data_IF_864677619402
#
_entry.id   IF_864677619402
#
_cell.length_a   1.000
_cell.length_b   1.000
_cell.length_c   1.000
_cell.angle_alpha   90.00
_cell.angle_beta   90.00
_cell.angle_gamma   90.00
#
_symmetry.space_group_name_H-M   'P 1'
#
loop_
_entity.id
_entity.type
_entity.pdbx_description
1 polymer ?
#
# COMPACT_ATOMS: atom_id res chain seq x y z
N UNK A 1 21.84 1.96 18.39
CA UNK A 1 20.06 1.69 17.76
C UNK A 1 19.74 0.36 17.56
N UNK A 2 18.91 -0.34 17.78
CA UNK A 2 18.68 -1.73 17.46
C UNK A 2 18.05 -1.79 15.88
N UNK A 3 18.70 -2.32 14.57
CA UNK A 3 18.16 -2.22 13.28
C UNK A 3 17.63 -3.58 12.43
N UNK A 4 17.05 -4.15 11.55
CA UNK A 4 17.39 -5.32 11.26
C UNK A 4 17.91 -4.85 9.75
N UNK A 5 19.05 -5.82 9.88
CA UNK A 5 19.83 -5.74 8.31
C UNK A 5 19.63 -6.53 7.16
N UNK A 6 19.40 -6.66 5.77
CA UNK A 6 19.48 -7.41 4.86
C UNK A 6 20.66 -7.39 4.47
N UNK A 7 22.25 -8.31 4.51
CA UNK A 7 22.88 -8.57 4.24
C UNK A 7 23.14 -8.42 2.81
N UNK A 8 22.63 -9.87 2.23
CA UNK A 8 22.59 -10.13 0.85
C UNK A 8 21.26 -10.42 0.64
N UNK A 9 20.64 -10.51 -0.47
CA UNK A 9 19.40 -10.51 -1.21
C UNK A 9 19.40 -12.36 -1.11
N UNK A 10 18.00 -12.57 -0.17
CA UNK A 10 17.28 -13.53 -0.73
C UNK A 10 17.86 -14.13 0.78
N UNK A 11 18.25 -13.41 1.75
CA UNK A 11 19.24 -13.60 2.85
C UNK A 11 18.00 -13.70 4.59
N UNK A 12 18.58 -14.30 5.33
CA UNK A 12 18.17 -13.82 6.80
C UNK A 12 18.20 -11.83 7.43
N UNK A 13 17.13 -11.73 7.96
CA UNK A 13 17.14 -10.05 8.64
C UNK A 13 17.93 -10.57 9.87
N UNK A 14 19.03 -10.54 9.67
CA UNK A 14 19.95 -9.52 11.31
C UNK A 14 19.56 -8.86 11.82
N UNK A 15 19.45 -9.06 13.39
CA UNK A 15 19.50 -7.91 14.05
C UNK A 15 20.89 -6.86 14.53
N UNK A 16 21.17 -5.66 14.36
CA UNK A 16 22.50 -5.23 14.94
C UNK A 16 22.05 -3.69 15.64
N UNK A 17 23.14 -3.66 16.04
CA UNK A 17 23.65 -2.62 16.57
C UNK A 17 24.07 -1.43 15.93
N UNK A 18 23.59 -0.21 15.60
CA UNK A 18 24.11 0.68 14.82
C UNK A 18 24.13 1.74 15.58
N UNK A 19 24.75 2.71 15.10
CA UNK A 19 25.07 4.54 15.49
C UNK A 19 23.35 4.99 14.96
N UNK A 20 23.08 6.00 15.94
CA UNK A 20 21.63 6.65 15.34
C UNK A 20 21.99 7.44 14.29
N UNK A 21 21.14 7.65 13.28
CA UNK A 21 21.84 8.22 12.40
C UNK A 21 21.45 9.64 12.46
N UNK A 22 22.05 10.77 11.88
CA UNK A 22 21.91 11.94 12.38
C UNK A 22 21.18 12.58 10.89
N UNK A 23 20.31 13.78 10.97
CA UNK A 23 19.53 14.21 9.54
C UNK A 23 20.02 14.83 9.22
N UNK A 24 20.11 14.55 7.74
CA UNK A 24 20.52 16.17 6.73
C UNK A 24 19.90 17.28 6.93
N UNK A 25 20.32 18.21 6.45
CA UNK A 25 19.88 19.49 6.41
C UNK A 25 18.08 19.58 6.36
N UNK A 26 18.29 19.29 5.33
CA UNK A 26 16.17 19.03 4.92
C UNK A 26 15.36 17.49 5.42
N UNK A 27 16.44 16.63 6.62
CA UNK A 27 15.49 15.47 7.07
C UNK A 27 15.35 15.23 8.31
N UNK A 28 14.30 14.80 9.22
CA UNK A 28 13.71 14.19 10.46
C UNK A 28 14.63 13.53 10.73
N UNK A 29 15.24 13.14 12.11
CA UNK A 29 15.29 11.72 12.83
C UNK A 29 13.98 11.33 13.07
N UNK A 30 13.36 10.15 12.83
CA UNK A 30 12.37 9.79 13.40
C UNK A 30 12.72 8.43 14.34
N UNK A 31 12.20 8.79 15.76
CA UNK A 31 11.91 7.63 16.42
C UNK A 31 10.70 6.57 16.22
N UNK A 32 11.31 5.50 15.43
CA UNK A 32 10.45 4.72 14.84
C UNK A 32 9.11 4.46 16.19
N UNK A 33 8.05 4.11 16.08
CA UNK A 33 6.79 3.63 16.85
C UNK A 33 6.27 2.26 16.14
N UNK A 34 6.11 2.40 15.06
CA UNK A 34 5.59 1.48 14.03
C UNK A 34 6.38 1.26 12.79
N UNK A 35 6.33 0.14 12.36
CA UNK A 35 6.56 -0.38 11.07
C UNK A 35 5.46 -1.68 10.63
N UNK A 36 4.68 -0.78 9.58
CA UNK A 36 3.64 -2.23 9.22
C UNK A 36 4.83 -2.97 8.09
N UNK A 37 4.29 -4.16 7.75
CA UNK A 37 5.04 -4.91 7.28
C UNK A 37 4.12 -5.80 5.56
N UNK A 38 5.24 -5.37 4.23
CA UNK A 38 4.16 -5.88 3.35
C UNK A 38 4.64 -6.96 2.29
N UNK A 39 4.03 -7.35 1.76
CA UNK A 39 4.58 -8.20 0.24
C UNK A 39 5.89 -7.25 -0.19
N UNK A 40 6.03 -6.00 -0.67
CA UNK A 40 6.92 -5.39 -1.09
C UNK A 40 8.11 -5.32 -0.53
N UNK A 41 8.31 -5.26 0.79
CA UNK A 41 9.17 -5.89 1.76
C UNK A 41 10.09 -7.02 1.37
N UNK A 42 9.00 -8.68 0.95
CA UNK A 42 9.60 -9.87 0.32
C UNK A 42 10.23 -9.70 -0.82
N UNK A 43 9.81 -8.38 -1.62
CA UNK A 43 10.17 -8.79 -2.88
C UNK A 43 11.13 -7.97 -3.03
N UNK A 44 11.59 -6.58 -2.17
CA UNK A 44 13.21 -6.28 -2.25
C UNK A 44 13.76 -7.06 -1.32
N UNK A 45 13.43 -8.05 -0.35
CA UNK A 45 14.84 -8.85 0.51
C UNK A 45 15.20 -10.02 -0.51
N UNK A 46 13.80 -10.68 -1.89
CA UNK A 46 14.33 -11.64 -2.45
C UNK A 46 15.08 -11.05 -3.78
N UNK A 47 15.95 -9.44 -3.68
CA UNK A 47 16.13 -8.91 -5.22
C UNK A 47 15.76 -9.28 -6.32
N UNK A 48 14.17 -9.40 -6.10
CA UNK A 48 13.59 -9.49 -7.14
C UNK A 48 12.82 -7.91 -7.73
N UNK A 49 13.19 -6.86 -6.75
CA UNK A 49 12.70 -5.61 -7.36
C UNK A 49 14.07 -4.83 -7.95
N UNK A 50 14.10 -4.77 -9.15
CA UNK A 50 14.95 -3.89 -10.09
C UNK A 50 15.44 -2.92 -9.48
N UNK A 51 14.79 -2.09 -9.11
CA UNK A 51 15.40 -0.78 -8.39
C UNK A 51 16.22 -1.10 -7.30
N UNK A 52 16.33 -2.06 -6.64
CA UNK A 52 16.98 -2.66 -4.90
C UNK A 52 18.08 -3.65 -5.74
N UNK A 53 19.03 -2.56 -5.71
CA UNK A 53 20.24 -3.02 -5.87
C UNK A 53 21.66 -2.84 -5.29
N UNK A 54 21.33 -2.77 -3.84
CA UNK A 54 22.09 -2.39 -2.72
C UNK A 54 21.90 -3.35 -1.70
N UNK A 55 22.95 -3.53 -1.14
CA UNK A 55 22.53 -4.47 0.20
C UNK A 55 24.10 -4.06 1.08
N UNK A 56 24.61 -4.05 2.36
CA UNK A 56 23.05 -3.60 2.94
C UNK A 56 22.39 -3.27 3.21
N UNK A 57 20.92 -2.96 3.37
CA UNK A 57 19.76 -2.21 3.82
C UNK A 57 19.60 -2.73 4.86
N UNK A 58 18.36 -1.63 5.50
CA UNK A 58 17.10 -1.82 6.87
C UNK A 58 16.05 -1.97 5.57
N UNK A 59 15.26 -2.57 5.74
CA UNK A 59 13.82 -2.31 4.98
C UNK A 59 12.76 -1.33 6.07
N UNK A 60 11.54 -1.55 5.71
CA UNK A 60 10.58 -0.72 5.97
C UNK A 60 10.33 0.55 5.52
N UNK A 61 8.93 0.77 4.94
CA UNK A 61 8.36 2.17 4.32
C UNK A 61 7.34 2.52 4.70
N UNK A 62 6.19 1.68 5.32
CA UNK A 62 5.23 1.82 6.13
C UNK A 62 5.56 2.39 7.67
N UNK A 63 6.12 3.80 7.30
CA UNK A 63 6.45 4.26 8.92
C UNK A 63 5.18 5.26 9.78
N UNK A 64 5.48 5.14 10.94
CA UNK A 64 4.39 5.55 11.95
C UNK A 64 5.94 6.00 12.93
N UNK A 65 5.83 7.49 13.65
CA UNK A 65 6.83 7.71 14.96
C UNK A 65 6.77 9.19 15.40
N UNK A 66 7.90 9.47 16.53
CA UNK A 66 7.63 10.95 17.26
C UNK A 66 9.11 11.54 16.15
N UNK A 67 8.98 12.31 15.73
CA UNK A 67 10.25 13.79 15.55
C UNK A 67 11.07 14.02 16.71
N UNK A 68 12.55 13.22 16.67
CA UNK A 68 13.74 13.14 17.56
C UNK A 68 14.60 14.51 17.69
N UNK A 69 14.69 15.00 16.16
CA UNK A 69 15.36 15.58 15.74
C UNK A 69 15.06 16.45 14.42
N UNK A 70 15.60 17.51 14.07
CA UNK A 70 15.07 18.13 12.70
C UNK A 70 16.80 18.87 12.41
N UNK A 71 16.97 18.98 10.71
CA UNK A 71 17.59 19.24 9.98
C UNK A 71 17.49 20.32 10.02
N UNK A 72 18.19 21.35 9.60
CA UNK A 72 18.40 22.76 10.04
C UNK A 72 17.60 23.71 9.06
N UNK A 73 17.14 23.28 7.72
CA UNK A 73 16.20 23.38 6.70
C UNK A 73 14.84 23.46 6.99
N UNK A 74 14.42 22.03 8.23
CA UNK A 74 13.52 21.70 8.07
C UNK A 74 12.39 22.58 8.81
N UNK A 75 11.10 22.81 8.33
CA UNK A 75 10.06 24.31 8.89
C UNK A 75 8.50 23.52 8.59
N UNK A 76 8.62 21.95 8.56
CA UNK A 76 7.15 21.51 8.30
C UNK A 76 6.59 20.68 9.24
N UNK A 77 7.91 19.92 10.31
CA UNK A 77 8.05 19.60 11.47
C UNK A 77 8.31 20.15 12.65
N UNK A 78 8.72 19.48 13.59
CA UNK A 78 8.71 19.80 15.05
C UNK A 78 9.36 18.49 16.28
N UNK A 79 9.97 18.89 16.58
CA UNK A 79 10.63 17.72 17.60
C UNK A 79 9.41 17.93 18.73
N UNK A 80 8.71 16.07 18.48
CA UNK A 80 7.84 15.86 19.60
C UNK A 80 6.31 16.04 18.71
N UNK A 81 6.92 15.80 17.66
CA UNK A 81 5.37 15.89 16.11
C UNK A 81 5.25 14.31 15.87
N UNK A 82 3.91 13.54 16.23
CA UNK A 82 3.61 12.76 15.41
C UNK A 82 3.33 12.20 14.15
N UNK A 83 4.48 11.66 13.23
CA UNK A 83 4.14 11.80 12.09
C UNK A 83 4.11 10.27 11.46
N UNK A 84 3.12 10.04 9.99
CA UNK A 84 3.29 9.08 8.96
C UNK A 84 4.14 9.93 7.74
N UNK A 85 4.60 8.89 6.96
CA UNK A 85 5.83 8.88 5.78
C UNK A 85 5.02 8.76 4.46
N UNK A 86 4.91 8.94 3.60
CA UNK A 86 5.34 8.72 2.26
C UNK A 86 6.61 8.34 1.53
N UNK A 87 7.02 6.93 0.84
CA UNK A 87 7.52 6.06 0.62
C UNK A 87 8.91 6.84 -0.63
N UNK A 88 8.33 7.48 -1.24
CA UNK A 88 8.65 8.33 -2.21
C UNK A 88 9.59 9.42 -2.29
N UNK A 89 10.96 9.31 -2.99
CA UNK A 89 11.99 10.89 -2.70
C UNK A 89 11.94 11.53 -4.01
N UNK A 90 11.18 12.54 -3.38
CA UNK A 90 10.90 13.36 -4.60
C UNK A 90 11.75 14.34 -5.11
N UNK A 91 11.90 15.23 -6.49
CA UNK A 91 12.56 16.75 -6.49
C UNK A 91 11.47 17.84 -5.88
N UNK A 92 10.07 17.38 -5.72
CA UNK A 92 9.74 18.64 -5.24
C UNK A 92 9.08 20.03 -6.23
N UNK A 93 9.71 20.14 -7.41
CA UNK A 93 10.21 20.97 -8.38
C UNK A 93 9.35 20.92 -10.08
N UNK A 94 9.28 19.27 -10.21
CA UNK A 94 9.38 18.73 -11.69
C UNK A 94 7.40 19.29 -12.09
N UNK A 95 7.04 19.35 -12.71
CA UNK A 95 5.64 19.37 -13.37
C UNK A 95 4.97 18.12 -12.60
N UNK A 96 5.11 16.53 -12.51
CA UNK A 96 4.38 16.12 -11.57
C UNK A 96 3.78 16.66 -10.08
N UNK A 97 5.38 17.34 -9.96
CA UNK A 97 5.31 17.10 -8.18
C UNK A 97 4.56 18.35 -7.61
N UNK A 98 4.75 19.44 -8.83
CA UNK A 98 3.97 20.55 -8.75
C UNK A 98 2.09 20.51 -8.78
N UNK A 99 1.46 19.34 -9.42
CA UNK A 99 0.36 19.29 -9.59
C UNK A 99 -0.20 17.87 -8.88
N UNK A 100 0.76 17.72 -7.69
CA UNK A 100 0.51 16.72 -7.13
C UNK A 100 0.22 15.54 -7.21
N UNK A 101 1.37 14.90 -8.17
CA UNK A 101 1.43 13.62 -8.79
C UNK A 101 2.59 13.65 -8.69
N UNK A 102 3.17 13.53 -7.52
CA UNK A 102 4.59 13.08 -7.16
C UNK A 102 4.92 11.62 -7.42
N UNK A 103 4.15 10.72 -6.79
CA UNK A 103 4.68 9.30 -6.86
C UNK A 103 5.01 8.85 -7.93
N UNK A 104 4.71 9.87 -9.39
CA UNK A 104 5.92 9.53 -10.91
C UNK A 104 6.10 10.84 -11.15
N UNK A 105 7.54 11.14 -10.00
CA UNK A 105 8.30 12.05 -10.10
C UNK A 105 9.49 12.20 -11.36
N UNK A 106 9.69 13.08 -12.01
CA UNK A 106 10.36 13.06 -13.34
C UNK A 106 11.89 13.20 -13.11
N UNK A 107 11.76 13.44 -11.91
CA UNK A 107 13.28 13.17 -10.82
C UNK A 107 13.41 12.66 -9.73
N UNK A 108 13.04 11.16 -9.53
CA UNK A 108 13.15 10.86 -8.81
C UNK A 108 14.08 9.85 -7.57
N UNK A 109 14.33 10.43 -6.83
CA UNK A 109 15.42 9.61 -6.19
C UNK A 109 15.60 8.58 -5.23
N UNK A 110 14.55 7.75 -5.43
CA UNK A 110 14.13 6.54 -4.94
C UNK A 110 13.15 6.07 -3.78
N UNK A 111 13.37 5.42 -2.83
CA UNK A 111 12.28 4.79 -1.88
C UNK A 111 12.94 4.70 -0.44
N UNK A 112 12.74 5.23 0.16
CA UNK A 112 12.86 5.00 1.70
C UNK A 112 12.52 3.82 2.19
N UNK A 113 13.38 2.97 2.68
CA UNK A 113 13.62 1.55 3.32
C UNK A 113 14.00 0.86 1.67
N UNK A 114 14.57 1.55 0.76
CA UNK A 114 14.85 0.95 -0.16
C UNK A 114 16.62 1.37 -0.81
N UNK A 115 16.56 2.84 -1.00
CA UNK A 115 17.66 3.78 -1.58
C UNK A 115 18.46 4.43 -0.51
N UNK A 116 17.43 4.44 0.78
CA UNK A 116 17.27 5.56 2.26
C UNK A 116 17.26 4.01 3.16
N UNK A 117 17.90 4.28 4.98
CA UNK A 117 17.45 3.38 5.24
C UNK A 117 15.86 3.48 5.55
N UNK A 118 15.44 1.47 6.13
CA UNK A 118 14.01 2.12 6.59
C UNK A 118 13.97 2.13 7.55
N UNK A 119 12.65 1.70 8.15
CA UNK A 119 11.88 1.49 9.82
C UNK A 119 11.94 0.55 10.38
N UNK A 120 12.78 -0.83 9.89
CA UNK A 120 12.98 -1.81 10.56
C UNK A 120 14.08 -1.86 11.63
N UNK A 121 14.02 -0.59 12.26
CA UNK A 121 14.70 0.17 13.32
C UNK A 121 14.36 0.89 14.30
N UNK A 122 14.76 1.21 15.51
CA UNK A 122 14.65 1.77 16.88
C UNK A 122 14.60 3.54 16.24
N UNK A 123 14.91 3.95 14.93
CA UNK A 123 15.37 5.49 14.56
C UNK A 123 15.54 5.25 12.67
N UNK A 124 14.82 6.23 12.18
CA UNK A 124 15.47 6.10 10.85
C UNK A 124 15.12 7.83 10.27
N UNK A 125 15.93 8.05 8.98
CA UNK A 125 15.97 9.80 8.67
C UNK A 125 15.32 9.64 7.64
N UNK A 126 14.45 10.55 7.63
CA UNK A 126 12.97 10.46 6.71
C UNK A 126 13.20 12.33 6.17
N UNK A 127 13.40 12.55 4.79
CA UNK A 127 13.00 13.66 4.27
C UNK A 127 11.33 14.42 4.81
N UNK A 128 11.68 15.60 5.74
CA UNK A 128 10.64 16.45 5.92
C UNK A 128 9.25 16.52 4.68
N UNK A 129 9.78 16.65 3.79
CA UNK A 129 8.70 16.72 2.27
C UNK A 129 7.83 15.72 2.87
N UNK A 130 8.22 14.41 3.33
CA UNK A 130 7.43 13.09 2.90
C UNK A 130 6.82 13.09 3.74
N UNK A 131 6.97 13.88 5.17
CA UNK A 131 6.40 13.87 6.80
C UNK A 131 4.93 14.11 6.39
N UNK A 132 3.75 13.76 7.16
CA UNK A 132 2.66 13.99 7.62
C UNK A 132 2.44 13.38 8.97
N UNK A 133 1.55 14.97 9.64
CA UNK A 133 1.37 14.39 11.13
C UNK A 133 0.00 13.75 11.01
N UNK A 134 0.02 13.20 12.11
CA UNK A 134 -1.25 12.71 13.00
C UNK A 134 -1.40 12.89 14.12
N UNK A 135 -2.95 12.73 14.21
CA UNK A 135 -3.48 13.35 15.51
C UNK A 135 -3.27 12.28 16.48
N UNK A 136 -3.48 12.66 17.57
CA UNK A 136 -3.11 11.68 19.31
C UNK A 136 -4.99 10.28 18.93
N UNK A 137 -5.38 10.94 18.56
CA UNK A 137 -6.60 9.63 17.99
C UNK A 137 -6.37 8.35 17.47
N UNK A 138 -5.12 9.00 16.36
CA UNK A 138 -4.58 7.40 15.76
C UNK A 138 -3.17 7.08 16.41
N UNK A 139 -3.36 5.99 16.58
CA UNK A 139 -2.33 5.02 16.94
C UNK A 139 -1.16 5.05 15.79
N UNK A 140 -0.22 4.83 16.89
CA UNK A 140 0.99 4.16 16.00
C UNK A 140 0.64 3.20 14.97
N UNK A 141 0.72 2.21 15.13
CA UNK A 141 0.29 0.97 14.47
C UNK A 141 -0.80 1.08 13.64
N UNK A 142 -1.91 1.93 13.72
CA UNK A 142 -2.64 2.66 12.76
C UNK A 142 -1.99 3.82 11.61
N UNK A 143 -1.32 4.47 11.95
CA UNK A 143 -0.36 5.45 12.07
C UNK A 143 0.55 4.95 10.61
N UNK A 144 0.99 3.85 11.41
CA UNK A 144 2.15 3.71 9.96
C UNK A 144 1.32 2.82 8.47
N UNK A 145 -0.11 2.26 8.29
CA UNK A 145 -0.82 1.92 7.39
C UNK A 145 -1.31 2.81 6.79
N UNK A 146 -1.50 4.16 6.87
CA UNK A 146 -2.04 5.04 6.22
C UNK A 146 -1.29 5.67 4.63
N UNK A 147 -0.10 5.61 4.71
CA UNK A 147 0.03 5.93 3.73
C UNK A 147 0.42 4.96 2.48
N UNK A 148 0.42 3.55 2.67
CA UNK A 148 0.56 2.39 1.67
C UNK A 148 -1.23 1.62 1.95
N UNK A 149 -0.84 0.45 2.89
CA UNK A 149 -2.38 0.27 3.30
C UNK A 149 -3.51 0.90 2.55
N UNK A 150 -3.38 1.75 3.25
CA UNK A 150 -5.21 2.77 2.95
C UNK A 150 -5.05 3.77 1.86
N UNK A 151 -3.42 4.68 1.64
CA UNK A 151 -3.30 5.84 0.57
C UNK A 151 -3.45 4.67 -0.80
N UNK A 152 -2.65 3.52 -0.89
CA UNK A 152 -2.71 3.01 -2.18
C UNK A 152 -4.27 2.88 -2.85
N UNK A 153 -5.05 2.55 -2.27
CA UNK A 153 -6.61 2.27 -3.22
C UNK A 153 -7.53 3.16 -2.61
N UNK A 154 -6.94 4.43 -2.02
CA UNK A 154 -7.25 5.60 -2.04
C UNK A 154 -7.48 6.21 -3.35
N UNK A 155 -6.04 6.48 -3.69
CA UNK A 155 -5.25 7.15 -4.72
C UNK A 155 -6.20 6.25 -5.69
N UNK A 156 -6.05 4.82 -5.96
CA UNK A 156 -6.37 4.17 -7.23
C UNK A 156 -8.38 4.40 -7.44
N UNK A 157 -9.05 4.63 -6.59
CA UNK A 157 -10.15 4.60 -6.46
C UNK A 157 -10.76 5.86 -6.86
N UNK A 158 -9.88 7.04 -6.19
CA UNK A 158 -10.30 8.18 -6.60
C UNK A 158 -10.06 9.27 -7.65
N UNK A 159 -8.36 8.85 -7.72
CA UNK A 159 -7.35 9.78 -8.59
C UNK A 159 -7.72 9.10 -10.00
N UNK A 160 -7.75 7.47 -10.14
CA UNK A 160 -6.91 6.95 -11.32
C UNK A 160 -8.53 6.15 -11.47
N UNK A 161 -9.39 6.02 -11.03
CA UNK A 161 -10.42 5.02 -11.28
C UNK A 161 -11.84 6.35 -11.61
N UNK A 162 -11.70 7.04 -10.80
CA UNK A 162 -12.70 8.04 -10.29
C UNK A 162 -14.12 7.83 -9.86
N UNK A 163 -14.09 6.75 -9.63
CA UNK A 163 -15.25 5.77 -8.59
C UNK A 163 -16.32 6.61 -8.25
N UNK A 164 -17.36 6.14 -8.66
CA UNK A 164 -18.98 7.58 -8.35
C UNK A 164 -19.75 6.43 -7.84
N UNK A 165 -20.39 7.20 -6.75
CA UNK A 165 -21.34 6.23 -5.99
C UNK A 165 -22.56 5.59 -7.36
N UNK A 166 -22.90 4.16 -6.40
CA UNK A 166 -23.86 3.24 -7.46
C UNK A 166 -22.69 2.54 -8.44
N UNK A 167 -21.51 2.82 -8.45
CA UNK A 167 -20.66 1.93 -9.43
C UNK A 167 -20.81 0.52 -8.85
N UNK A 168 -20.13 -0.42 -9.68
CA UNK A 168 -19.73 -1.83 -9.15
C UNK A 168 -18.13 -2.30 -9.24
N UNK A 169 -17.82 -2.40 -8.12
CA UNK A 169 -16.41 -2.52 -7.93
C UNK A 169 -15.59 -3.88 -7.62
N UNK A 170 -15.04 -4.46 -8.20
CA UNK A 170 -14.22 -5.71 -7.97
C UNK A 170 -13.06 -5.53 -7.36
N UNK A 171 -12.90 -5.85 -6.25
CA UNK A 171 -11.35 -5.94 -5.66
C UNK A 171 -10.16 -7.20 -5.53
N UNK A 172 -9.78 -7.75 -5.94
CA UNK A 172 -9.07 -8.60 -6.60
C UNK A 172 -7.66 -9.24 -5.11
N UNK A 173 -7.63 -9.49 -4.27
CA UNK A 173 -6.51 -9.98 -2.90
C UNK A 173 -7.36 -9.05 -1.73
N UNK A 174 -8.61 -9.20 -1.97
CA UNK A 174 -9.49 -8.35 -1.24
C UNK A 174 -9.00 -8.34 0.32
N UNK A 175 -8.59 -9.60 0.89
CA UNK A 175 -8.12 -9.57 2.37
C UNK A 175 -7.07 -9.53 2.76
N UNK A 176 -5.77 -8.92 1.68
CA UNK A 176 -4.74 -8.73 2.22
C UNK A 176 -4.10 -7.08 2.54
N UNK A 177 -3.23 -6.22 2.90
CA UNK A 177 -3.53 -5.12 2.99
C UNK A 177 -3.57 -3.55 2.34
N UNK A 178 -3.29 -3.80 1.65
CA UNK A 178 -3.94 -2.96 0.29
C UNK A 178 -5.57 -3.13 0.08
N UNK A 179 -5.73 -4.58 -0.17
CA UNK A 179 -7.60 -4.81 -0.31
C UNK A 179 -8.33 -4.90 0.38
N UNK A 180 -8.35 -5.06 1.49
CA UNK A 180 -8.83 -4.69 2.74
C UNK A 180 -9.59 -3.32 3.16
N UNK A 181 -8.65 -2.41 2.89
CA UNK A 181 -8.77 -1.25 2.83
C UNK A 181 -9.56 -0.64 1.55
N UNK A 182 -8.96 -1.15 0.70
CA UNK A 182 -9.29 -1.44 -0.95
C UNK A 182 -11.28 -1.13 -0.81
N UNK A 183 -11.74 -2.57 -0.30
CA UNK A 183 -13.22 -2.64 0.10
C UNK A 183 -13.83 -1.43 1.04
N UNK A 184 -13.62 -1.16 2.07
CA UNK A 184 -13.43 0.08 3.05
C UNK A 184 -13.81 1.49 2.09
N UNK A 185 -13.12 1.66 1.70
CA UNK A 185 -12.93 2.99 0.62
C UNK A 185 -13.76 3.10 -0.16
N UNK A 186 -14.10 1.91 -0.88
CA UNK A 186 -15.11 1.83 -2.16
C UNK A 186 -16.50 1.69 -1.64
N UNK A 187 -16.91 0.97 -0.52
CA UNK A 187 -17.84 1.52 0.58
C UNK A 187 -18.21 2.77 0.76
N UNK A 188 -17.26 3.34 1.33
CA UNK A 188 -17.21 4.70 1.56
C UNK A 188 -17.73 5.56 0.67
N UNK A 189 -17.12 5.16 -0.40
CA UNK A 189 -17.58 6.10 -1.75
C UNK A 189 -18.91 6.31 -2.22
N UNK A 190 -19.55 4.89 -1.43
CA UNK A 190 -21.09 4.77 -1.85
C UNK A 190 -21.28 3.65 -2.74
N UNK A 191 -19.98 2.70 -3.82
CA UNK A 191 -19.84 1.74 -4.41
C UNK A 191 -20.30 0.61 -3.96
N UNK A 192 -20.93 -0.69 -4.62
CA UNK A 192 -21.26 -2.21 -4.31
C UNK A 192 -20.24 -2.50 -4.82
N UNK A 193 -19.73 -3.59 -4.10
CA UNK A 193 -18.12 -3.81 -3.65
C UNK A 193 -18.29 -5.65 -4.14
N UNK A 194 -18.01 -6.17 -4.87
CA UNK A 194 -17.52 -7.89 -4.52
C UNK A 194 -16.05 -8.08 -4.53
N UNK A 195 -15.80 -8.57 -3.10
CA UNK A 195 -14.35 -8.91 -3.13
C UNK A 195 -14.13 -10.12 -3.25
N UNK A 196 -12.58 -10.70 -4.05
CA UNK A 196 -12.05 -11.66 -4.87
C UNK A 196 -11.03 -11.98 -3.54
N UNK A 197 -10.95 -13.18 -3.04
CA UNK A 197 -9.35 -13.90 -2.56
C UNK A 197 -9.32 -15.10 -2.05
N UNK A 198 -8.07 -15.79 -1.26
CA UNK A 198 -8.08 -17.18 -1.23
C UNK A 198 -8.37 -17.12 0.53
N UNK A 199 -9.14 -17.97 0.78
CA UNK A 199 -9.49 -18.28 2.02
C UNK A 199 -11.40 -17.89 2.93
N UNK A 200 -11.50 -18.39 3.68
CA UNK A 200 -12.93 -18.05 4.47
C UNK A 200 -12.95 -16.95 4.95
N UNK A 201 -11.87 -17.06 6.11
CA UNK A 201 -11.63 -15.95 6.86
C UNK A 201 -11.26 -15.03 6.39
N UNK A 202 -10.49 -14.34 5.20
CA UNK A 202 -10.28 -13.46 4.67
C UNK A 202 -11.55 -12.71 4.06
N UNK A 203 -12.59 -13.56 3.14
CA UNK A 203 -13.83 -13.40 2.47
C UNK A 203 -14.76 -12.60 3.52
N UNK A 204 -15.21 -13.48 4.69
CA UNK A 204 -15.67 -12.97 6.21
C UNK A 204 -14.81 -11.26 6.48
N UNK A 205 -13.89 -11.33 6.31
CA UNK A 205 -13.34 -10.16 7.20
C UNK A 205 -13.88 -8.65 5.82
N UNK A 206 -13.87 -9.23 4.50
CA UNK A 206 -14.28 -7.72 3.33
C UNK A 206 -15.50 -8.25 3.23
N UNK A 207 -16.58 -9.10 4.31
CA UNK A 207 -17.74 -9.08 4.13
C UNK A 207 -18.33 -8.05 5.18
N UNK A 208 -17.56 -8.36 6.23
CA UNK A 208 -17.83 -7.48 7.42
C UNK A 208 -17.59 -5.99 7.13
N UNK A 209 -16.73 -5.32 6.28
CA UNK A 209 -16.04 -4.13 5.79
C UNK A 209 -16.70 -3.77 4.36
N UNK A 210 -17.91 -4.06 4.13
CA UNK A 210 -18.63 -3.55 3.42
C UNK A 210 -18.72 -4.64 1.54
N UNK A 211 -18.00 -5.73 1.94
CA UNK A 211 -18.36 -6.34 0.63
C UNK A 211 -19.97 -7.12 0.19
N UNK A 212 -20.66 -6.69 -1.10
CA UNK A 212 -21.62 -7.22 -1.00
C UNK A 212 -21.74 -8.90 -1.57
N UNK A 213 -20.79 -9.47 -1.83
CA UNK A 213 -20.49 -10.54 -2.76
C UNK A 213 -19.09 -10.81 -2.54
N UNK A 214 -18.93 -12.30 -2.03
CA UNK A 214 -17.33 -12.39 -1.72
C UNK A 214 -17.13 -13.77 -2.63
N UNK A 215 -16.18 -13.97 -3.62
CA UNK A 215 -15.88 -15.11 -4.03
C UNK A 215 -14.22 -15.77 -3.97
N UNK A 216 -14.20 -16.74 -3.64
CA UNK A 216 -13.14 -17.97 -3.20
C UNK A 216 -12.10 -17.75 -4.54
N UNK A 217 -11.33 -17.27 -4.89
CA UNK A 217 -10.79 -17.81 -6.42
C UNK A 217 -10.07 -19.11 -6.34
N UNK A 218 -9.49 -19.72 -5.14
CA UNK A 218 -9.59 -21.22 -5.40
C UNK A 218 -10.23 -22.38 -6.20
N UNK A 219 -11.66 -21.12 -6.08
CA UNK A 219 -12.60 -22.00 -6.97
C UNK A 219 -12.40 -21.53 -8.57
N UNK A 220 -11.29 -21.11 -8.91
CA UNK A 220 -11.40 -20.90 -9.98
C UNK A 220 -12.17 -19.41 -10.95
N UNK A 221 -12.72 -19.49 -11.72
CA UNK A 221 -12.66 -17.96 -13.06
C UNK A 221 -13.85 -17.19 -12.45
N UNK A 222 -13.86 -16.25 -11.62
CA UNK A 222 -15.01 -15.40 -10.81
C UNK A 222 -15.55 -14.41 -11.53
N UNK A 223 -15.95 -14.80 -12.84
CA UNK A 223 -16.45 -13.55 -14.02
C UNK A 223 -17.61 -14.31 -14.24
N UNK A 224 -18.52 -15.01 -13.84
CA UNK A 224 -19.42 -15.54 -14.29
C UNK A 224 -20.56 -14.97 -13.21
N UNK A 225 -19.20 -15.58 -11.75
CA UNK A 225 -20.67 -14.61 -10.44
C UNK A 225 -20.18 -13.02 -10.66
N UNK A 226 -19.67 -12.65 -11.20
CA UNK A 226 -19.57 -10.96 -11.01
C UNK A 226 -20.43 -10.67 -11.89
N UNK A 227 -20.80 -11.73 -13.80
CA UNK A 227 -21.64 -11.03 -14.42
C UNK A 227 -23.18 -11.71 -13.43
N UNK A 228 -23.09 -12.64 -13.07
CA UNK A 228 -24.61 -12.53 -12.27
C UNK A 228 -25.07 -11.76 -11.56
N UNK A 229 -24.05 -11.36 -10.76
CA UNK A 229 -23.99 -9.97 -9.48
C UNK A 229 -24.43 -8.64 -10.32
N UNK A 230 -24.03 -8.64 -11.42
CA UNK A 230 -24.08 -6.80 -12.25
C UNK A 230 -25.37 -7.19 -12.96
N UNK A 231 -26.33 -8.31 -13.56
CA UNK A 231 -27.58 -8.96 -14.20
C UNK A 231 -26.81 -8.97 -15.39
N UNK A 232 -25.38 -9.73 -15.71
CA UNK A 232 -24.83 -9.04 -16.81
C UNK A 232 -24.40 -8.20 -17.76
N UNK A 233 -24.37 -7.10 -16.94
CA UNK A 233 -23.56 -5.82 -17.57
C UNK A 233 -22.10 -6.01 -17.40
N UNK A 234 -21.68 -6.53 -16.34
CA UNK A 234 -20.41 -6.44 -15.57
C UNK A 234 -20.21 -5.34 -14.48
N UNK A 235 -18.72 -5.46 -13.73
CA UNK A 235 -18.36 -4.37 -13.31
C UNK A 235 -17.67 -2.97 -13.91
N UNK A 236 -18.44 -1.62 -12.79
CA UNK A 236 -17.89 -0.59 -13.57
C UNK A 236 -16.18 -0.24 -13.28
N UNK A 237 -15.40 -0.82 -12.53
CA UNK A 237 -14.26 -0.85 -12.16
C UNK A 237 -13.63 -2.62 -11.61
N UNK A 238 -12.38 -2.58 -11.59
CA UNK A 238 -11.57 -3.75 -11.31
C UNK A 238 -10.51 -3.25 -11.15
N UNK A 239 -10.47 -3.24 -9.50
CA UNK A 239 -8.98 -2.79 -8.58
C UNK A 239 -8.22 -4.18 -8.55
N UNK A 240 -7.15 -4.34 -9.63
CA UNK A 240 -6.43 -5.48 -9.88
C UNK A 240 -5.09 -5.30 -8.76
N UNK A 241 -4.64 -6.20 -7.65
CA UNK A 241 -3.94 -6.73 -6.19
C UNK A 241 -3.20 -7.42 -6.99
N UNK A 242 -3.57 -8.54 -7.59
CA UNK A 242 -2.65 -9.83 -7.82
C UNK A 242 -2.09 -10.38 -8.73
N UNK A 243 -2.20 -9.55 -10.15
CA UNK A 243 -1.43 -9.78 -11.40
C UNK A 243 -2.10 -10.96 -12.38
N UNK A 244 -1.34 -11.61 -12.91
CA UNK A 244 -1.46 -12.49 -13.74
C UNK A 244 -1.99 -13.59 -13.46
N UNK A 245 -2.53 -13.87 -12.47
CA UNK A 245 -3.00 -15.13 -11.88
C UNK A 245 -4.97 -15.18 -11.83
N UNK A 246 -5.24 -13.75 -11.73
CA UNK A 246 -6.66 -12.82 -11.68
C UNK A 246 -6.83 -12.12 -12.65
N UNK A 247 -6.13 -11.76 -13.76
CA UNK A 247 -6.26 -10.68 -14.65
C UNK A 247 -7.26 -11.46 -15.67
N UNK A 248 -6.92 -12.60 -16.21
CA UNK A 248 -8.27 -13.12 -17.15
C UNK A 248 -10.32 -12.97 -16.50
N UNK A 249 -9.87 -13.24 -15.34
CA UNK A 249 -11.58 -13.41 -14.72
C UNK A 249 -11.37 -11.86 -14.85
N UNK A 250 -10.68 -10.61 -14.01
CA UNK A 250 -10.96 -9.79 -13.76
C UNK A 250 -11.05 -8.82 -15.11
N UNK A 251 -10.34 -8.93 -16.49
CA UNK A 251 -11.24 -8.23 -17.59
C UNK A 251 -12.55 -8.92 -18.26
N UNK A 252 -12.32 -10.33 -17.79
CA UNK A 252 -13.79 -10.43 -18.37
C UNK A 252 -14.80 -10.42 -17.42
N UNK A 253 -15.00 -9.64 -16.61
CA UNK A 253 -15.76 -9.16 -15.41
C UNK A 253 -16.31 -7.75 -15.73
N UNK A 254 -15.20 -7.07 -16.44
CA UNK A 254 -15.71 -5.55 -17.30
C UNK A 254 -16.62 -5.71 -17.69
N UNK A 255 -17.75 -4.44 -17.32
CA UNK A 255 -18.57 -3.64 -17.96
C UNK A 255 -17.88 -2.94 -19.32
N UNK A 256 -19.43 -2.74 -20.12
CA UNK A 256 -19.06 -1.48 -21.18
C UNK A 256 -17.82 -0.27 -20.80
N UNK A 257 -17.37 0.22 -21.17
CA UNK A 257 -16.57 1.45 -20.78
C UNK A 257 -16.18 1.00 -19.57
N UNK A 258 -15.77 0.14 -18.88
CA UNK A 258 -15.25 -0.22 -17.56
C UNK A 258 -13.68 -0.25 -17.08
N UNK A 259 -13.42 0.32 -16.01
CA UNK A 259 -11.79 0.69 -15.97
C UNK A 259 -11.03 -0.16 -15.01
N UNK A 260 -9.64 -0.80 -15.43
CA UNK A 260 -9.12 -1.47 -14.54
C UNK A 260 -7.99 -0.88 -14.41
N UNK A 261 -8.03 -0.51 -12.48
CA UNK A 261 -7.02 -0.20 -12.06
C UNK A 261 -5.82 -1.22 -11.80
N UNK A 262 -4.53 -1.55 -12.21
CA UNK A 262 -3.21 -2.22 -12.23
C UNK A 262 -2.56 -1.66 -10.58
N UNK A 263 -2.76 -2.08 -9.67
CA UNK A 263 -1.93 -1.79 -8.38
C UNK A 263 -0.74 -2.65 -8.16
N UNK A 264 -1.09 -4.33 -7.98
CA UNK A 264 -0.28 -5.47 -8.06
C UNK A 264 0.02 -6.15 -8.84
N UNK A 265 1.65 -6.57 -9.09
CA UNK A 265 1.90 -7.74 -10.13
C UNK A 265 2.56 -8.94 -9.38
N UNK A 266 1.80 -9.59 -8.26
CA UNK A 266 2.62 -10.40 -7.25
C UNK A 266 3.07 -11.75 -8.20
N UNK A 267 2.10 -12.00 -9.22
CA UNK A 267 2.13 -13.22 -9.72
C UNK A 267 2.28 -13.40 -11.06
N UNK A 268 3.23 -12.57 -11.63
CA UNK A 268 3.66 -12.56 -12.76
C UNK A 268 3.79 -10.85 -13.61
N UNK A 269 4.54 -10.72 -14.08
CA UNK A 269 4.98 -8.97 -15.03
C UNK A 269 4.46 -8.93 -16.77
N UNK A 270 3.77 -10.39 -16.89
CA UNK A 270 2.98 -9.58 -18.29
C UNK A 270 0.99 -10.63 -17.95
N UNK A 271 0.62 -9.17 -18.74
CA UNK A 271 -0.84 -9.23 -18.67
C UNK A 271 -1.17 -9.53 -20.04
N UNK A 272 -1.97 -10.23 -20.98
CA UNK A 272 -2.84 -10.37 -21.95
C UNK A 272 -3.80 -9.99 -22.14
N UNK A 273 -4.29 -8.68 -23.07
CA UNK A 273 -5.39 -7.96 -23.32
C UNK A 273 -5.32 -8.38 -24.90
N UNK A 274 -6.66 -8.65 -25.11
CA UNK A 274 -7.23 -8.21 -26.90
C UNK A 274 -7.40 -6.92 -27.10
N UNK A 275 -6.64 -6.26 -27.76
CA UNK A 275 -6.58 -5.12 -28.62
C UNK A 275 -8.50 -5.04 -29.14
N UNK A 276 -9.05 -5.69 -29.96
CA UNK A 276 -10.21 -6.17 -30.30
C UNK A 276 -11.17 -5.48 -29.38
N UNK A 277 -11.10 -6.58 -28.27
CA UNK A 277 -11.87 -6.46 -26.83
C UNK A 277 -12.17 -5.03 -26.41
N UNK A 278 -10.88 -4.49 -26.17
CA UNK A 278 -10.52 -3.13 -25.64
C UNK A 278 -11.34 -2.08 -26.76
N UNK A 279 -10.99 -2.41 -27.94
CA UNK A 279 -11.95 -1.55 -28.99
C UNK A 279 -13.37 -1.29 -28.53
N UNK A 280 -14.09 -2.67 -28.36
CA UNK A 280 -14.91 -2.95 -28.48
C UNK A 280 -15.73 -2.51 -27.60
N UNK A 281 -15.70 -2.60 -26.46
CA UNK A 281 -15.93 -2.18 -25.09
C UNK A 281 -15.74 -0.87 -24.79
N UNK A 282 -14.55 0.07 -25.42
CA UNK A 282 -14.10 1.01 -24.61
C UNK A 282 -13.36 0.96 -22.92
N UNK A 283 -12.76 -0.22 -23.14
CA UNK A 283 -11.77 -0.73 -21.63
C UNK A 283 -10.77 0.17 -21.22
N UNK A 284 -10.89 1.00 -20.36
CA UNK A 284 -9.69 1.70 -19.95
C UNK A 284 -9.04 0.91 -18.63
N UNK A 285 -7.45 0.66 -19.00
CA UNK A 285 -6.51 -0.58 -18.26
C UNK A 285 -5.86 0.91 -17.77
N UNK A 286 -5.72 1.11 -16.31
CA UNK A 286 -4.46 2.12 -16.00
C UNK A 286 -3.89 1.74 -14.93
N UNK A 287 -2.48 1.82 -14.96
CA UNK A 287 -1.57 1.98 -13.38
C UNK A 287 -1.90 3.01 -12.48
N UNK A 288 -1.54 2.27 -11.33
CA UNK A 288 -1.57 3.21 -9.95
C UNK A 288 -0.90 2.86 -9.21
N UNK A 289 0.14 4.20 -8.78
CA UNK A 289 1.16 4.27 -7.94
C UNK A 289 1.24 4.58 -6.63
N UNK A 290 0.60 4.16 -5.94
CA UNK A 290 0.90 4.41 -4.29
C UNK A 290 -0.26 6.23 -4.24
N UNK A 291 0.16 7.12 -2.84
CA UNK A 291 -0.38 7.92 -2.57
C UNK A 291 0.41 9.26 -3.21
N UNK A 292 -0.58 11.04 -3.08
CA UNK A 292 0.52 11.90 -3.17
C UNK A 292 0.53 12.15 -1.40
N UNK A 293 1.11 13.45 -1.05
CA UNK A 293 1.07 13.73 0.40
C UNK A 293 0.07 14.38 0.45
N UNK A 294 -0.94 14.78 -0.42
CA UNK A 294 -1.91 15.89 -0.41
C UNK A 294 -3.25 14.81 0.03
N UNK A 295 -3.00 13.81 -0.85
CA UNK A 295 -3.90 12.91 -0.71
C UNK A 295 -4.11 11.74 1.02
N UNK A 296 -3.12 11.48 1.02
CA UNK A 296 -2.54 11.53 2.47
C UNK A 296 -2.68 12.22 3.28
N UNK A 297 -2.88 13.42 3.60
CA UNK A 297 -3.24 14.38 4.44
C UNK A 297 -4.74 13.85 4.40
N UNK A 298 -5.73 13.82 3.37
CA UNK A 298 -7.11 13.28 3.54
C UNK A 298 -7.35 11.73 3.46
N UNK A 299 -6.47 11.26 3.65
CA UNK A 299 -6.74 9.89 4.57
C UNK A 299 -6.69 9.83 6.23
N UNK A 300 -5.68 10.98 6.56
CA UNK A 300 -5.09 10.84 8.29
C UNK A 300 -6.47 11.68 8.56
N UNK A 301 -7.31 12.29 7.73
CA UNK A 301 -8.77 12.61 8.29
C UNK A 301 -9.78 11.67 7.92
N UNK A 302 -9.96 11.33 7.08
CA UNK A 302 -10.98 9.83 6.75
C UNK A 302 -10.56 8.96 8.55
N UNK A 303 -9.63 8.69 8.85
CA UNK A 303 -9.18 8.06 9.44
C UNK A 303 -9.71 8.58 10.98
N UNK A 304 -8.99 9.85 11.10
CA UNK A 304 -9.35 10.39 12.73
C UNK A 304 -10.54 10.70 12.78
N UNK A 305 -11.76 10.28 11.31
CA UNK A 305 -12.87 10.68 11.49
C UNK A 305 -13.76 9.34 11.77
N UNK A 306 -13.02 8.16 11.51
CA UNK A 306 -13.68 6.84 11.60
C UNK A 306 -14.60 6.59 10.54
N UNK A 307 -14.03 7.42 9.25
CA UNK A 307 -14.79 6.90 7.83
C UNK A 307 -14.06 5.62 7.47
N UNK A 308 -12.33 5.56 7.87
CA UNK A 308 -11.31 4.39 7.37
C UNK A 308 -11.29 3.85 8.69
N UNK A 309 -10.92 2.70 8.73
CA UNK A 309 -10.69 1.61 9.98
C UNK A 309 -9.34 1.10 9.42
N UNK A 310 -8.11 1.41 9.98
CA UNK A 310 -6.90 1.00 10.17
C UNK A 310 -6.75 -0.47 10.24
N UNK A 311 -6.78 -1.74 9.42
CA UNK A 311 -6.60 -3.38 10.17
C UNK A 311 -5.66 -3.82 10.26
N UNK A 312 -5.27 -3.57 11.51
CA UNK A 312 -3.98 -4.46 11.84
C UNK A 312 -4.02 -5.16 12.48
N UNK A 313 -3.81 -6.14 12.53
CA UNK A 313 -4.07 -7.56 13.03
C UNK A 313 -3.11 -8.34 13.95
N UNK A 314 -2.33 -7.42 14.28
CA UNK A 314 -1.26 -8.14 15.21
C UNK A 314 0.10 -6.37 15.20
N UNK A 315 0.72 -6.36 16.21
CA UNK A 315 2.04 -5.80 16.53
C UNK A 315 2.87 -7.05 17.32
N UNK A 316 4.51 -6.93 16.94
CA UNK A 316 5.99 -7.54 17.28
C UNK A 316 6.62 -6.84 17.25
N UNK A 317 7.43 -7.30 18.15
CA UNK A 317 9.08 -6.82 17.97
C UNK A 317 9.66 -7.24 17.24
N UNK A 318 11.03 -6.40 16.57
CA UNK A 318 11.69 -6.33 15.62
C UNK A 318 11.92 -8.32 15.66
N UNK A 319 12.64 -8.15 16.60
CA UNK A 319 13.09 -9.87 16.57
C UNK A 319 12.34 -10.71 15.93
N UNK A 320 10.50 -10.61 16.19
CA UNK A 320 9.70 -11.61 15.33
C UNK A 320 9.72 -11.50 14.27
N UNK A 321 10.18 -10.29 13.01
CA UNK A 321 10.53 -10.25 11.51
C UNK A 321 10.52 -10.90 10.53
N UNK A 322 11.30 -12.24 10.96
CA UNK A 322 11.64 -13.06 9.81
C UNK A 322 10.52 -14.33 10.05
N UNK A 323 9.72 -14.27 11.56
CA UNK A 323 8.85 -15.27 11.26
C UNK A 323 7.53 -14.34 10.99
N UNK A 324 7.72 -13.30 10.48
CA UNK A 324 6.17 -12.66 10.31
C UNK A 324 6.13 -12.25 8.37
N UNK A 325 7.76 -12.67 8.31
CA UNK A 325 7.79 -12.58 6.76
C UNK A 325 7.21 -14.14 6.19
N UNK A 326 8.09 -15.53 7.34
CA UNK A 326 7.54 -15.92 6.79
C UNK A 326 5.90 -16.11 6.29
N UNK A 327 5.04 -16.04 7.60
CA UNK A 327 3.69 -15.95 7.10
C UNK A 327 2.92 -15.11 6.43
N UNK A 328 3.77 -14.14 5.59
CA UNK A 328 3.17 -12.70 4.80
C UNK A 328 3.69 -14.06 3.75
N UNK A 329 4.97 -14.53 3.63
CA UNK A 329 5.05 -15.77 1.97
C UNK A 329 3.87 -16.84 2.05
N UNK A 330 3.47 -17.34 3.29
CA UNK A 330 2.40 -18.36 3.13
C UNK A 330 1.08 -17.90 3.25
N UNK A 331 1.02 -16.33 2.98
CA UNK A 331 -0.70 -15.54 2.96
C UNK A 331 -1.43 -15.76 3.75
N UNK A 332 -0.62 -16.06 5.23
CA UNK A 332 -1.56 -16.06 6.47
C UNK A 332 -1.83 -15.02 6.82
N UNK A 333 -1.74 -13.90 6.45
CA UNK A 333 -2.00 -12.29 7.18
C UNK A 333 -3.05 -11.87 6.67
N UNK A 334 -3.68 -11.38 7.59
CA UNK A 334 -5.35 -10.59 6.67
C UNK A 334 -4.76 -9.04 7.12
N UNK A 335 -5.00 -8.35 6.32
CA UNK A 335 -4.45 -6.37 6.65
C UNK A 335 -3.24 -6.52 6.93
N UNK A 336 -2.80 -6.18 7.48
CA UNK A 336 -1.87 -5.39 8.08
C UNK A 336 -1.33 -5.67 9.24
N UNK A 337 -0.05 -6.48 9.54
CA UNK A 337 1.08 -6.63 10.69
C UNK A 337 2.09 -5.75 10.90
N UNK A 338 2.22 -5.10 12.24
CA UNK A 338 3.42 -4.21 12.51
C UNK A 338 4.39 -4.45 13.13
N UNK A 339 5.33 -4.07 13.40
CA UNK A 339 6.65 -4.11 13.83
C UNK A 339 7.10 -2.92 14.53
N UNK A 340 7.20 -2.79 16.38
CA UNK A 340 7.05 -1.90 17.12
C UNK A 340 9.05 -2.44 17.80
N UNK A 341 9.89 -1.06 17.31
CA UNK A 341 10.94 -0.88 17.49
C UNK A 341 11.60 -0.98 19.09
#
# INVERSE_FOLDING_TARGET
MKALVVKEFGGPLVLEDLPIPQPAADEALIRVKACAVDQFDLTIRDGKFAMANKVPIILGHEIAGVVEAVGADVMSVSVGDRVTSTLYLTCGKCRYCLTGRETICADFKGYVGIHTPGAYAEYTTVPAANLVKIPESISFPAGSVLANAIGTPFHALTKRAQLQPGERVIVTGAGGGVGIHAVQVAHMMGAFVMAVDIGAEKLSRARDLGAEVVFDASNGDFSVTAREWTNGEGADVVLELVGSATFDSSIKSLARAGRMIIVGSHTGTELKASPQAMIANEWEILGSRNVSKRELVEVVNLVAAGSIKPIVTGTYPLEEAEAIHQRLRNQEIIGRVVLEP
#
